data_IF_110425434568
#
_entry.id   IF_110425434568
#
_cell.length_a   1.000
_cell.length_b   1.000
_cell.length_c   1.000
_cell.angle_alpha   90.00
_cell.angle_beta   90.00
_cell.angle_gamma   90.00
#
_symmetry.space_group_name_H-M   'P 1'
#
loop_
_entity.id
_entity.type
_entity.pdbx_description
1 polymer ?
#
# COMPACT_ATOMS: atom_id res chain seq x y z
N UNK A 1 42.47 -30.84 23.55
CA UNK A 1 41.14 -29.98 24.25
C UNK A 1 41.23 -28.52 23.31
N UNK A 2 42.55 -28.14 22.33
CA UNK A 2 42.94 -27.27 21.13
C UNK A 2 41.93 -27.33 19.83
N UNK A 3 41.85 -28.59 19.64
CA UNK A 3 41.23 -29.06 18.42
C UNK A 3 39.52 -29.17 18.54
N UNK A 4 38.92 -29.07 19.46
CA UNK A 4 37.63 -28.88 19.58
C UNK A 4 37.13 -27.21 19.68
N UNK A 5 38.15 -26.89 20.54
CA UNK A 5 37.67 -24.91 20.38
C UNK A 5 38.19 -24.45 18.99
N UNK A 6 38.50 -25.03 18.34
CA UNK A 6 38.19 -24.46 16.99
C UNK A 6 37.28 -24.90 16.17
N UNK A 7 36.69 -26.15 15.81
CA UNK A 7 35.63 -26.28 15.08
C UNK A 7 33.90 -26.05 16.07
N UNK A 8 34.30 -25.31 17.28
CA UNK A 8 33.17 -24.81 18.18
C UNK A 8 33.29 -23.48 17.15
N UNK A 9 34.47 -22.74 16.95
CA UNK A 9 34.20 -21.08 16.38
C UNK A 9 33.83 -21.10 14.83
N UNK A 10 34.04 -22.14 14.33
CA UNK A 10 33.85 -22.29 12.91
C UNK A 10 32.68 -22.58 12.54
N UNK A 11 31.65 -23.38 13.48
CA UNK A 11 30.36 -23.37 13.24
C UNK A 11 29.41 -22.22 14.24
N UNK A 12 30.26 -21.48 14.70
CA UNK A 12 29.63 -19.99 14.95
C UNK A 12 29.51 -19.03 14.60
N UNK A 13 30.45 -18.80 13.26
CA UNK A 13 30.37 -18.02 11.98
C UNK A 13 29.60 -18.44 10.90
N UNK A 14 29.17 -19.45 11.00
CA UNK A 14 27.91 -20.02 9.75
C UNK A 14 26.66 -19.48 9.83
N UNK A 15 26.47 -18.42 10.89
CA UNK A 15 25.03 -18.52 11.38
C UNK A 15 23.97 -17.44 11.18
N UNK A 16 25.47 -16.31 10.60
CA UNK A 16 24.78 -14.86 10.53
C UNK A 16 24.60 -13.93 9.15
N UNK A 17 24.64 -14.86 7.83
CA UNK A 17 23.50 -13.84 6.99
C UNK A 17 22.41 -14.53 6.56
N UNK A 18 21.44 -14.11 7.18
CA UNK A 18 20.34 -14.00 6.94
C UNK A 18 20.10 -12.81 6.96
N UNK A 19 20.45 -11.80 5.84
CA UNK A 19 19.90 -10.49 5.79
C UNK A 19 18.65 -10.39 4.89
N UNK A 20 17.68 -9.84 6.01
CA UNK A 20 16.55 -9.53 5.45
C UNK A 20 16.49 -8.29 4.56
N UNK A 21 16.93 -8.58 3.03
CA UNK A 21 16.92 -8.00 1.62
C UNK A 21 15.94 -7.95 1.54
N UNK A 22 15.06 -6.52 0.92
CA UNK A 22 14.22 -6.42 -0.26
C UNK A 22 14.54 -7.09 -1.18
N UNK A 23 13.53 -8.08 -1.91
CA UNK A 23 13.69 -8.70 -3.23
C UNK A 23 14.04 -7.75 -4.12
N UNK A 24 14.58 -8.10 -5.65
CA UNK A 24 15.05 -7.71 -6.74
C UNK A 24 13.34 -6.71 -7.44
N UNK A 25 12.34 -7.76 -7.50
CA UNK A 25 11.15 -7.61 -7.53
C UNK A 25 10.21 -6.27 -7.07
N UNK A 26 10.22 -6.48 -5.27
CA UNK A 26 10.08 -5.24 -4.67
C UNK A 26 10.32 -3.87 -4.55
N UNK A 27 11.99 -3.96 -4.78
CA UNK A 27 12.38 -3.02 -5.67
C UNK A 27 11.90 -2.53 -7.04
N UNK A 28 11.81 -2.72 -7.56
CA UNK A 28 10.95 -2.64 -9.07
C UNK A 28 9.74 -2.27 -8.84
N UNK A 29 8.59 -2.94 -8.30
CA UNK A 29 7.36 -2.02 -7.88
C UNK A 29 7.40 -1.01 -7.12
N UNK A 30 8.47 -0.83 -6.20
CA UNK A 30 8.75 0.55 -5.63
C UNK A 30 9.27 1.59 -6.20
N UNK A 31 10.17 1.43 -7.33
CA UNK A 31 10.04 2.10 -8.57
C UNK A 31 9.37 2.58 -9.27
N UNK A 32 8.17 1.51 -10.06
CA UNK A 32 7.04 1.77 -10.79
C UNK A 32 5.82 2.43 -9.87
N UNK A 33 5.85 2.27 -8.71
CA UNK A 33 5.03 3.16 -7.74
C UNK A 33 4.93 4.38 -7.49
N UNK A 34 6.89 4.57 -8.20
CA UNK A 34 6.91 6.59 -7.68
C UNK A 34 6.54 7.07 -9.10
N UNK A 35 6.01 8.10 -8.17
CA UNK A 35 5.73 9.63 -8.42
C UNK A 35 4.19 9.76 -8.36
N UNK A 36 3.51 10.82 -9.70
CA UNK A 36 2.22 11.36 -9.36
C UNK A 36 1.23 10.77 -9.67
N UNK A 37 0.07 10.50 -9.26
CA UNK A 37 -0.75 9.61 -9.81
C UNK A 37 -2.59 10.44 -9.12
N UNK A 38 -3.35 9.83 -10.67
CA UNK A 38 -4.62 10.05 -9.90
C UNK A 38 -5.79 9.34 -10.54
N UNK A 39 -6.67 8.83 -9.18
CA UNK A 39 -7.16 7.97 -9.00
C UNK A 39 -8.37 8.31 -10.31
N UNK A 40 -8.58 7.26 -11.25
CA UNK A 40 -9.68 7.49 -12.18
C UNK A 40 -10.71 7.09 -12.15
N UNK A 41 -10.92 5.86 -11.47
CA UNK A 41 -12.11 4.87 -10.91
C UNK A 41 -11.95 4.16 -10.23
N UNK A 42 -12.98 4.10 -9.27
CA UNK A 42 -13.78 2.70 -8.67
C UNK A 42 -14.08 1.82 -8.76
N UNK A 43 -13.83 0.70 -9.22
CA UNK A 43 -14.68 -0.58 -9.41
C UNK A 43 -15.30 -1.38 -8.66
N UNK A 44 -16.17 -2.03 -8.33
CA UNK A 44 -16.49 -3.24 -7.53
C UNK A 44 -17.19 -4.58 -7.64
N UNK A 45 -16.80 -5.60 -7.26
CA UNK A 45 -17.01 -6.79 -7.37
C UNK A 45 -17.13 -7.38 -6.26
N UNK A 46 -18.52 -8.20 -6.24
CA UNK A 46 -19.28 -8.92 -5.05
C UNK A 46 -20.38 -7.77 -4.21
N UNK A 47 -20.36 -6.75 -5.33
CA UNK A 47 -21.48 -5.21 -4.49
C UNK A 47 -22.42 -5.47 -5.35
N UNK A 48 -23.82 -5.53 -4.89
CA UNK A 48 -24.81 -5.25 -6.21
C UNK A 48 -25.70 -4.23 -5.48
N UNK A 49 -26.01 -3.01 -6.66
CA UNK A 49 -26.82 -1.81 -6.03
C UNK A 49 -25.90 -0.64 -6.10
N UNK A 50 -26.98 0.52 -5.84
CA UNK A 50 -26.27 1.79 -5.38
C UNK A 50 -25.73 1.57 -4.05
N UNK A 51 -24.48 1.31 -3.51
CA UNK A 51 -23.95 1.43 -2.24
C UNK A 51 -23.42 3.07 -2.12
N UNK A 52 -23.77 3.11 -0.81
CA UNK A 52 -22.48 4.30 0.20
C UNK A 52 -21.47 3.49 0.83
N UNK A 53 -20.70 3.47 0.46
CA UNK A 53 -19.21 2.42 1.05
C UNK A 53 -18.15 3.23 1.10
N UNK A 54 -17.77 3.72 2.53
CA UNK A 54 -16.78 4.24 3.15
C UNK A 54 -15.26 3.56 2.53
N UNK A 55 -14.65 3.80 2.11
CA UNK A 55 -13.49 3.36 1.87
C UNK A 55 -12.09 4.19 2.59
N UNK A 56 -11.25 3.02 2.15
CA UNK A 56 -10.00 3.58 3.94
C UNK A 56 -10.18 4.24 4.84
N UNK A 57 -11.44 3.37 5.53
CA UNK A 57 -12.01 4.87 6.91
C UNK A 57 -12.05 5.99 6.76
N UNK A 58 -12.29 6.49 5.69
CA UNK A 58 -12.48 7.92 5.15
C UNK A 58 -13.64 8.66 5.07
N UNK A 59 -13.52 8.38 3.49
CA UNK A 59 -15.18 8.87 2.66
C UNK A 59 -15.68 7.97 1.74
N UNK A 60 -16.82 8.19 1.11
CA UNK A 60 -17.00 7.48 0.54
C UNK A 60 -16.51 6.89 -0.58
N UNK A 61 -16.61 6.14 -1.61
CA UNK A 61 -15.81 5.86 -2.69
C UNK A 61 -15.87 6.97 -3.82
N UNK A 62 -17.27 7.58 -4.43
CA UNK A 62 -17.08 8.15 -4.93
C UNK A 62 -16.28 10.19 -4.72
N UNK A 63 -16.04 10.28 -3.52
CA UNK A 63 -15.30 10.99 -3.21
C UNK A 63 -14.03 10.94 -3.27
N UNK A 64 -13.14 9.83 -3.37
CA UNK A 64 -11.71 9.40 -3.96
C UNK A 64 -11.78 9.36 -5.37
N UNK A 65 -12.99 9.40 -5.95
CA UNK A 65 -12.15 9.71 -7.79
C UNK A 65 -12.01 11.07 -8.21
N UNK A 66 -11.07 10.92 -9.01
CA UNK A 66 -10.37 12.33 -9.23
C UNK A 66 -9.35 12.77 -7.80
N UNK A 67 -9.21 12.03 -6.93
CA UNK A 67 -8.31 12.26 -5.82
C UNK A 67 -6.59 12.20 -6.64
N UNK A 68 -6.08 13.27 -5.85
CA UNK A 68 -4.33 13.00 -6.27
C UNK A 68 -3.34 12.19 -4.86
N UNK A 69 -2.16 11.49 -5.98
CA UNK A 69 -1.68 10.51 -4.68
C UNK A 69 -0.39 10.68 -5.47
N UNK A 70 0.44 10.88 -4.72
CA UNK A 70 2.24 10.92 -5.00
C UNK A 70 2.58 9.89 -3.62
N UNK A 71 3.79 9.29 -4.35
CA UNK A 71 4.48 8.47 -3.71
C UNK A 71 6.11 8.59 -4.21
N UNK A 72 6.78 8.95 -2.68
CA UNK A 72 8.22 9.13 -2.81
C UNK A 72 8.97 8.12 -2.39
N UNK A 73 9.90 7.32 -3.18
CA UNK A 73 10.46 6.12 -3.30
C UNK A 73 11.84 6.38 -2.03
N UNK A 74 12.19 7.45 -2.84
CA UNK A 74 13.57 8.13 -1.64
C UNK A 74 13.39 7.95 -0.17
N UNK A 75 12.60 8.57 0.30
CA UNK A 75 11.97 8.72 1.53
C UNK A 75 10.58 7.47 2.37
N UNK A 76 9.86 6.95 1.37
CA UNK A 76 9.00 6.11 1.44
C UNK A 76 7.79 7.14 2.11
N UNK A 77 7.87 8.26 1.74
CA UNK A 77 6.42 9.26 2.30
C UNK A 77 5.50 9.30 0.87
N UNK A 78 4.56 10.23 1.27
CA UNK A 78 3.92 10.34 -0.10
C UNK A 78 2.77 10.74 1.04
N UNK A 79 1.30 11.57 0.18
CA UNK A 79 0.33 11.95 0.41
C UNK A 79 -0.44 11.43 -0.90
N UNK A 80 -1.85 11.80 -0.12
CA UNK A 80 -3.20 11.62 -1.17
C UNK A 80 -3.97 12.52 -1.03
N UNK A 81 -4.99 13.60 -2.04
CA UNK A 81 -5.68 14.41 -1.55
C UNK A 81 -6.77 14.46 -2.19
N UNK A 82 -8.06 14.20 -1.93
CA UNK A 82 -9.24 14.61 -2.28
C UNK A 82 -9.54 16.27 -2.15
N UNK A 83 -9.65 16.81 -3.45
CA UNK A 83 -10.22 17.66 -3.59
C UNK A 83 -11.56 18.20 -3.63
N UNK A 84 -12.26 16.99 -3.92
CA UNK A 84 -13.78 17.40 -4.45
C UNK A 84 -14.13 17.70 -2.68
N UNK A 85 -14.63 19.34 -3.17
CA UNK A 85 -15.91 19.96 -1.57
C UNK A 85 -16.71 19.78 -2.44
N UNK A 86 -18.48 19.02 -2.07
CA UNK A 86 -19.85 18.91 -2.87
C UNK A 86 -20.03 17.73 -2.57
N UNK A 87 -21.74 17.98 -1.94
CA UNK A 87 -22.42 16.76 -1.78
C UNK A 87 -22.00 16.72 -0.19
N UNK A 88 -21.57 15.01 -0.44
CA UNK A 88 -21.15 14.35 1.16
C UNK A 88 -19.38 14.30 0.86
N UNK A 89 -19.04 14.78 -0.08
CA UNK A 89 -17.78 14.85 -0.17
C UNK A 89 -16.82 15.89 0.55
N UNK A 90 -16.00 15.45 1.42
CA UNK A 90 -15.14 17.28 1.89
C UNK A 90 -13.92 16.48 1.47
N UNK A 91 -12.82 18.33 1.39
CA UNK A 91 -11.70 17.88 0.56
C UNK A 91 -11.17 17.26 1.82
N UNK A 92 -9.44 16.79 1.79
CA UNK A 92 -8.89 16.59 2.58
C UNK A 92 -7.06 15.98 1.91
N UNK A 93 -6.48 16.31 2.73
CA UNK A 93 -5.11 15.59 2.84
C UNK A 93 -4.89 14.82 3.79
N UNK A 94 -4.31 13.71 3.52
CA UNK A 94 -3.26 12.69 4.26
C UNK A 94 -2.01 12.30 4.07
N UNK A 95 -0.81 13.21 4.87
CA UNK A 95 -0.28 12.15 4.69
C UNK A 95 0.42 10.49 4.98
N UNK A 96 1.23 9.88 3.99
CA UNK A 96 1.66 8.43 4.35
C UNK A 96 2.57 8.23 4.31
N UNK A 97 2.86 7.48 5.08
CA UNK A 97 3.96 6.30 4.95
C UNK A 97 3.95 5.10 4.52
N UNK A 98 4.78 4.86 3.33
CA UNK A 98 4.42 3.85 2.23
C UNK A 98 5.38 2.49 2.29
N UNK A 99 5.51 1.36 1.55
CA UNK A 99 6.24 0.47 1.65
C UNK A 99 5.17 -0.19 0.49
N UNK A 100 6.04 -1.68 -0.19
CA UNK A 100 5.79 -2.58 -0.95
C UNK A 100 6.16 -3.67 0.06
N UNK A 101 4.61 -4.17 0.36
CA UNK A 101 4.72 -5.48 1.21
C UNK A 101 5.12 -6.64 0.74
N UNK A 102 5.70 -7.60 0.81
CA UNK A 102 6.04 -9.07 0.48
C UNK A 102 5.92 -10.35 1.35
N UNK A 103 5.39 -11.60 0.99
CA UNK A 103 4.92 -12.46 1.80
C UNK A 103 5.38 -13.38 0.93
N UNK A 104 5.88 -14.57 1.29
CA UNK A 104 6.13 -15.71 -0.04
C UNK A 104 4.65 -16.40 -0.26
N UNK A 105 4.85 -17.08 -1.42
CA UNK A 105 3.68 -17.04 -2.17
C UNK A 105 2.82 -16.47 -2.15
N UNK A 106 2.76 -15.04 -1.59
CA UNK A 106 1.67 -14.32 -2.05
C UNK A 106 1.87 -12.97 -2.94
N UNK A 107 0.86 -12.50 -4.04
CA UNK A 107 1.05 -11.13 -4.93
C UNK A 107 1.58 -10.33 -3.78
N UNK A 108 2.32 -9.45 -4.59
CA UNK A 108 3.01 -7.94 -3.82
C UNK A 108 1.98 -7.36 -3.96
N UNK A 109 2.08 -6.67 -2.69
CA UNK A 109 1.04 -5.53 -2.17
C UNK A 109 1.94 -3.93 -1.82
N UNK A 110 0.94 -3.14 -2.56
CA UNK A 110 1.09 -1.53 -1.67
C UNK A 110 0.57 -1.47 -0.40
N UNK A 111 1.65 -1.03 0.56
CA UNK A 111 0.86 -0.64 1.91
C UNK A 111 1.41 0.84 2.07
N UNK A 112 0.74 1.38 3.13
CA UNK A 112 0.08 2.90 3.54
C UNK A 112 -0.15 2.61 5.20
N UNK A 113 0.41 3.59 5.95
CA UNK A 113 -0.82 3.97 6.63
C UNK A 113 -0.77 5.62 6.95
N UNK A 114 -1.39 6.25 7.42
CA UNK A 114 -1.73 8.02 7.40
C UNK A 114 -0.64 8.37 8.82
N UNK A 115 0.20 9.33 8.25
CA UNK A 115 0.96 9.88 9.43
C UNK A 115 0.44 11.76 9.58
N UNK A 116 0.71 12.22 10.79
CA UNK A 116 1.19 13.29 11.19
C UNK A 116 2.24 14.32 10.33
N UNK A 117 2.32 15.44 10.26
CA UNK A 117 2.91 16.11 10.17
C UNK A 117 4.46 16.47 10.60
N UNK A 118 4.56 15.37 11.61
CA UNK A 118 5.86 15.18 11.73
C UNK A 118 6.23 13.75 11.45
N UNK A 119 5.54 13.08 10.84
CA UNK A 119 5.59 11.58 10.06
C UNK A 119 5.22 10.48 11.12
N UNK A 120 4.29 10.80 12.20
CA UNK A 120 3.97 9.94 12.98
C UNK A 120 2.52 8.88 12.81
N UNK A 121 2.65 7.60 12.99
CA UNK A 121 1.10 7.09 12.52
C UNK A 121 -0.05 7.78 13.35
N UNK A 122 -1.27 8.46 12.66
CA UNK A 122 -2.19 8.70 13.03
C UNK A 122 -3.40 7.72 13.18
N UNK A 123 -2.90 6.25 13.10
CA UNK A 123 -3.75 5.09 12.87
C UNK A 123 -3.30 4.09 14.67
N UNK A 124 -3.34 4.79 15.01
CA UNK A 124 -2.99 3.72 16.34
C UNK A 124 -3.52 2.70 16.45
N UNK A 125 -2.88 1.51 16.24
CA UNK A 125 -3.03 0.04 16.57
C UNK A 125 -3.72 -0.86 15.37
N UNK A 126 -3.54 0.35 14.28
CA UNK A 126 -4.16 -0.78 12.84
C UNK A 126 -2.82 -0.63 12.31
N UNK A 127 -3.41 -1.69 11.54
CA UNK A 127 -2.23 -2.61 10.40
C UNK A 127 -1.96 -1.11 9.61
N UNK A 128 -2.74 -0.81 9.42
CA UNK A 128 -2.97 0.29 8.16
C UNK A 128 -3.58 -0.47 6.85
N UNK A 129 -3.17 0.27 5.12
CA UNK A 129 -4.18 0.00 4.58
C UNK A 129 -3.30 -1.17 3.53
N UNK A 130 -3.79 -2.28 2.93
CA UNK A 130 -3.01 -2.99 1.77
C UNK A 130 -3.83 -3.17 0.62
N UNK A 131 -3.13 -3.11 -0.26
CA UNK A 131 -3.44 -3.07 -1.95
C UNK A 131 -2.75 -4.09 -2.55
N UNK A 132 -3.14 -5.42 -3.45
CA UNK A 132 -2.90 -6.38 -4.05
C UNK A 132 -2.80 -5.51 -5.26
N UNK A 133 -1.80 -5.29 -5.82
CA UNK A 133 -1.01 -4.74 -7.44
C UNK A 133 -1.36 -5.69 -8.01
N UNK A 134 -2.33 -5.17 -9.03
CA UNK A 134 -2.97 -6.01 -10.07
C UNK A 134 -2.00 -5.74 -11.07
N UNK A 135 -1.60 -4.76 -11.49
CA UNK A 135 -0.78 -4.34 -12.69
C UNK A 135 -0.19 -2.92 -12.08
N UNK A 136 0.84 -2.59 -13.16
CA UNK A 136 1.34 -1.31 -12.95
C UNK A 136 2.31 -1.01 -14.20
N UNK A 137 2.16 -0.51 -15.01
CA UNK A 137 2.98 0.48 -15.79
C UNK A 137 3.75 1.46 -15.99
N UNK A 138 4.06 2.08 -16.67
CA UNK A 138 4.57 3.39 -15.99
C UNK A 138 3.56 4.39 -16.45
N UNK A 139 2.10 4.12 -17.16
CA UNK A 139 1.42 5.38 -17.17
C UNK A 139 0.10 4.83 -16.18
N UNK A 140 0.17 3.63 -15.94
CA UNK A 140 -1.08 3.24 -15.47
C UNK A 140 -1.02 2.42 -13.95
N UNK A 141 -1.78 2.45 -13.04
CA UNK A 141 -1.74 0.94 -11.97
C UNK A 141 -3.00 0.68 -11.64
N UNK A 142 -3.10 -0.66 -10.97
CA UNK A 142 -4.37 -1.33 -11.04
C UNK A 142 -4.06 -1.60 -9.46
N UNK A 143 -4.78 -1.82 -8.32
CA UNK A 143 -4.69 -1.93 -7.01
C UNK A 143 -6.27 -2.35 -6.69
N UNK A 144 -5.70 -3.23 -5.84
CA UNK A 144 -7.26 -4.35 -5.16
C UNK A 144 -7.22 -4.05 -3.92
N UNK A 145 -8.10 -3.96 -3.14
CA UNK A 145 -8.46 -4.29 -1.37
C UNK A 145 -9.59 -5.20 -1.92
N UNK A 146 -9.49 -6.28 -0.90
CA UNK A 146 -10.76 -7.04 -0.37
C UNK A 146 -11.35 -6.96 0.72
N UNK A 147 -12.69 -7.35 0.46
CA UNK A 147 -13.27 -6.54 1.61
C UNK A 147 -14.25 -8.12 2.00
N UNK A 148 -15.20 -7.48 3.05
CA UNK A 148 -16.32 -8.39 3.53
C UNK A 148 -17.83 -7.63 3.18
N UNK A 149 -18.57 -7.47 2.21
CA UNK A 149 -19.52 -6.95 2.32
C UNK A 149 -20.89 -7.86 2.57
N UNK A 150 -21.84 -7.54 3.70
CA UNK A 150 -22.80 -8.49 4.28
C UNK A 150 -22.81 -9.74 4.27
N UNK A 151 -21.48 -10.08 4.95
CA UNK A 151 -20.70 -11.54 5.01
C UNK A 151 -20.53 -11.96 3.98
N UNK A 152 -19.91 -11.70 2.62
CA UNK A 152 -19.81 -11.89 1.54
C UNK A 152 -18.73 -11.68 0.77
N UNK A 153 -17.51 -12.48 0.55
CA UNK A 153 -16.16 -11.87 -0.07
C UNK A 153 -16.74 -10.17 -1.10
N UNK A 154 -16.07 -9.29 -1.27
CA UNK A 154 -16.55 -8.21 -1.80
C UNK A 154 -14.82 -7.81 -2.40
N UNK A 155 -14.55 -6.69 -3.28
CA UNK A 155 -13.80 -5.87 -3.33
C UNK A 155 -13.50 -4.34 -4.05
N UNK A 156 -13.18 -3.66 -4.07
CA UNK A 156 -12.73 -2.52 -4.97
C UNK A 156 -11.74 -2.74 -5.78
N UNK A 157 -11.77 -2.00 -6.89
CA UNK A 157 -10.34 -1.96 -7.37
C UNK A 157 -10.00 -1.07 -8.54
N UNK A 158 -9.03 -0.17 -7.59
CA UNK A 158 -8.76 1.38 -7.89
C UNK A 158 -7.92 1.48 -9.42
N UNK A 159 -8.33 2.62 -10.11
CA UNK A 159 -7.57 2.66 -11.88
C UNK A 159 -6.65 3.77 -11.32
N UNK A 160 -5.54 3.91 -11.50
CA UNK A 160 -4.96 5.09 -11.48
C UNK A 160 -4.59 5.24 -13.27
N UNK A 161 -4.15 6.71 -13.53
CA UNK A 161 -2.88 6.99 -14.56
C UNK A 161 -1.83 8.11 -13.62
N UNK A 162 -0.49 7.74 -14.28
CA UNK A 162 0.35 8.61 -13.77
C UNK A 162 0.49 10.20 -14.59
N UNK A 163 0.26 11.17 -13.90
CA UNK A 163 0.50 12.68 -14.25
C UNK A 163 1.44 12.84 -14.49
#
# INVERSE_FOLDING_TARGET
MKKLSLVVSVFLSVLIITSCSTSKEARNYRKSVNGNWQLQTITTEGITGKIKAQVLDEADFNCFVGSSWNFNQNNSLGFYEISKNAGECVAIKRNIRWSIYEEAGMPKMLQYKRVDNKYKDIDEGKAGFRFTILNITDTQMQLKSDITFEGKPASFTYNFVKN
#
